data_IF_329575734564
#
_entry.id   IF_329575734564
#
_cell.length_a   1.000
_cell.length_b   1.000
_cell.length_c   1.000
_cell.angle_alpha   90.00
_cell.angle_beta   90.00
_cell.angle_gamma   90.00
#
_symmetry.space_group_name_H-M   'P 1'
#
loop_
_entity.id
_entity.type
_entity.pdbx_description
1 polymer ?
#
# COMPACT_ATOMS: atom_id res chain seq x y z
N UNK A 1 -100.01 19.29 -7.08
CA UNK A 1 -99.99 18.61 -7.63
C UNK A 1 -99.20 17.94 -8.33
N UNK A 2 -98.50 16.76 -8.46
CA UNK A 2 -97.67 16.50 -9.98
C UNK A 2 -96.33 16.41 -9.31
N UNK A 3 -95.39 15.74 -9.23
CA UNK A 3 -95.03 14.70 -9.58
C UNK A 3 -93.47 14.70 -10.37
N UNK A 4 -92.41 13.88 -9.89
CA UNK A 4 -91.18 13.58 -10.19
C UNK A 4 -90.21 13.81 -11.06
N UNK A 5 -88.96 13.70 -10.05
CA UNK A 5 -87.68 12.84 -10.81
C UNK A 5 -87.02 13.55 -11.84
N UNK A 6 -85.95 13.95 -11.67
CA UNK A 6 -84.69 13.23 -12.66
C UNK A 6 -83.51 13.81 -11.68
N UNK A 7 -82.69 13.00 -11.06
CA UNK A 7 -81.50 12.54 -10.98
C UNK A 7 -80.37 12.78 -12.02
N UNK A 8 -79.53 14.08 -12.21
CA UNK A 8 -78.45 13.96 -12.47
C UNK A 8 -77.33 14.31 -11.84
N UNK A 9 -76.31 13.22 -12.39
CA UNK A 9 -75.02 12.78 -11.24
C UNK A 9 -73.85 13.89 -11.44
N UNK A 10 -73.74 13.95 -10.61
CA UNK A 10 -72.24 15.47 -10.14
C UNK A 10 -71.15 14.62 -10.01
N UNK A 11 -70.67 14.22 -11.18
CA UNK A 11 -68.93 13.30 -10.79
C UNK A 11 -68.21 14.15 -10.94
N UNK A 12 -67.54 14.74 -9.54
CA UNK A 12 -66.28 15.06 -9.21
C UNK A 12 -65.34 14.34 -9.76
N UNK A 13 -64.37 14.75 -10.10
CA UNK A 13 -62.79 13.94 -10.57
C UNK A 13 -62.32 14.22 -9.16
N UNK A 14 -61.93 13.59 -8.39
CA UNK A 14 -61.08 13.15 -7.15
C UNK A 14 -59.59 13.12 -8.26
N UNK A 15 -58.90 14.35 -8.52
CA UNK A 15 -57.42 14.14 -9.21
C UNK A 15 -56.97 13.65 -7.37
N UNK A 16 -56.06 12.51 -7.37
CA UNK A 16 -55.71 11.85 -6.72
C UNK A 16 -53.83 12.22 -6.71
N UNK A 17 -53.10 13.07 -5.95
CA UNK A 17 -52.11 13.65 -6.03
C UNK A 17 -51.36 12.80 -5.44
N UNK A 18 -50.90 11.99 -5.88
CA UNK A 18 -49.67 10.71 -5.29
C UNK A 18 -48.44 11.62 -5.41
N UNK A 19 -47.84 11.57 -3.77
CA UNK A 19 -46.71 12.01 -3.53
C UNK A 19 -45.52 11.42 -4.52
N UNK A 20 -45.00 12.19 -5.80
CA UNK A 20 -43.99 11.44 -5.49
C UNK A 20 -42.53 11.64 -4.64
N UNK A 21 -42.48 10.45 -4.05
CA UNK A 21 -41.07 10.28 -3.39
C UNK A 21 -40.11 9.82 -4.62
N UNK A 22 -39.31 11.09 -4.39
CA UNK A 22 -38.26 11.78 -5.26
C UNK A 22 -37.25 11.38 -4.46
N UNK A 23 -36.84 9.63 -4.77
CA UNK A 23 -35.65 9.04 -4.60
C UNK A 23 -34.64 10.33 -5.82
N UNK A 24 -33.98 11.14 -4.49
CA UNK A 24 -32.94 11.65 -4.64
C UNK A 24 -31.88 10.76 -4.69
N UNK A 25 -31.39 10.39 -6.34
CA UNK A 25 -30.10 9.76 -6.21
C UNK A 25 -29.16 11.01 -5.73
N UNK A 26 -28.27 11.11 -4.67
CA UNK A 26 -27.01 11.65 -5.00
C UNK A 26 -26.45 11.53 -6.03
N UNK A 27 -25.96 12.91 -7.04
CA UNK A 27 -25.06 12.48 -7.74
C UNK A 27 -24.11 13.15 -7.03
N UNK A 28 -23.34 12.25 -6.65
CA UNK A 28 -22.06 11.86 -6.65
C UNK A 28 -20.92 12.64 -7.30
N UNK A 29 -20.48 13.81 -7.16
CA UNK A 29 -19.93 14.10 -8.52
C UNK A 29 -18.30 12.87 -8.65
N UNK A 30 -17.83 13.16 -9.75
CA UNK A 30 -16.86 12.75 -9.90
C UNK A 30 -15.23 12.68 -8.84
N UNK A 31 -14.80 11.52 -8.13
CA UNK A 31 -13.85 11.95 -7.05
C UNK A 31 -12.70 11.60 -7.56
N UNK A 32 -11.33 12.15 -7.74
CA UNK A 32 -10.33 11.95 -7.76
C UNK A 32 -9.69 11.66 -6.21
N UNK A 33 -9.48 10.54 -6.23
CA UNK A 33 -8.14 10.20 -4.83
C UNK A 33 -7.00 9.39 -5.26
N UNK A 34 -6.19 10.76 -4.69
CA UNK A 34 -4.83 11.16 -5.13
C UNK A 34 -4.13 9.75 -3.81
N UNK A 35 -3.12 8.72 -3.77
CA UNK A 35 -3.27 7.63 -3.04
C UNK A 35 -1.48 7.64 -2.96
N UNK A 36 -0.77 8.01 -2.08
CA UNK A 36 0.81 7.67 -1.82
C UNK A 36 1.11 6.49 -1.32
N UNK A 37 1.81 5.56 -2.01
CA UNK A 37 1.72 3.89 -1.53
C UNK A 37 3.94 3.80 -1.48
N UNK A 38 3.85 2.60 -0.90
CA UNK A 38 5.24 2.55 -0.86
C UNK A 38 5.13 1.58 -2.15
N UNK A 39 6.51 1.63 -2.67
CA UNK A 39 6.77 0.70 -4.01
C UNK A 39 6.68 -0.89 -3.64
N UNK A 40 6.55 -1.37 -2.51
CA UNK A 40 6.78 -2.96 -2.63
C UNK A 40 4.81 -3.38 -2.65
N UNK A 41 4.08 -2.25 -2.73
CA UNK A 41 2.75 -2.92 -2.77
C UNK A 41 2.21 -2.29 -3.71
N UNK A 42 2.94 -1.79 -5.27
CA UNK A 42 2.68 -1.26 -6.81
C UNK A 42 2.01 -2.39 -7.15
N UNK A 43 2.34 -3.46 -7.59
CA UNK A 43 1.29 -4.73 -8.48
C UNK A 43 -0.08 -5.07 -7.33
N UNK A 44 0.02 -5.07 -6.37
CA UNK A 44 -1.24 -5.70 -5.18
C UNK A 44 -2.06 -4.86 -5.19
N UNK A 45 -1.58 -3.18 -5.14
CA UNK A 45 -2.27 -2.31 -5.20
C UNK A 45 -3.37 -1.51 -6.55
N UNK A 46 -1.82 -1.63 -7.57
CA UNK A 46 -3.19 -1.91 -8.92
C UNK A 46 -3.87 -2.32 -8.60
N UNK A 47 -3.98 -3.83 -8.98
CA UNK A 47 -5.08 -4.81 -8.80
C UNK A 47 -6.51 -4.27 -8.22
N UNK A 48 -6.47 -4.31 -6.55
CA UNK A 48 -6.64 -3.55 -5.38
C UNK A 48 -7.95 -2.41 -6.14
N UNK A 49 -6.81 -1.74 -7.04
CA UNK A 49 -7.52 -0.25 -7.19
C UNK A 49 -8.53 -0.40 -8.35
N UNK A 50 -8.39 -1.57 -9.07
CA UNK A 50 -9.11 -1.79 -10.40
C UNK A 50 -10.61 -2.50 -9.97
N UNK A 51 -10.10 -3.09 -8.90
CA UNK A 51 -11.74 -3.87 -8.25
C UNK A 51 -12.06 -2.53 -7.68
N UNK A 52 -11.80 -1.78 -6.73
CA UNK A 52 -12.49 -0.34 -6.08
C UNK A 52 -12.63 -0.27 -6.88
N UNK A 53 -12.53 0.19 -8.09
CA UNK A 53 -13.22 1.63 -9.55
C UNK A 53 -13.84 0.90 -10.37
N UNK A 54 -14.31 -0.59 -9.88
CA UNK A 54 -15.03 -1.20 -10.71
C UNK A 54 -16.34 -1.23 -10.19
N UNK A 55 -16.30 -1.52 -8.93
CA UNK A 55 -16.91 -1.21 -7.68
C UNK A 55 -17.65 0.56 -7.36
N UNK A 56 -16.91 1.44 -7.39
CA UNK A 56 -17.05 2.65 -7.26
C UNK A 56 -17.21 3.80 -9.15
N UNK A 57 -17.83 3.72 -9.79
CA UNK A 57 -17.36 4.66 -11.28
C UNK A 57 -17.65 5.93 -10.84
N UNK A 58 -18.03 6.27 -9.94
CA UNK A 58 -18.09 7.58 -9.75
C UNK A 58 -15.86 8.49 -9.20
N UNK A 59 -15.27 7.20 -9.00
CA UNK A 59 -13.93 7.89 -8.26
C UNK A 59 -13.13 6.89 -9.58
N UNK A 60 -12.19 7.85 -9.44
CA UNK A 60 -11.14 7.83 -9.85
C UNK A 60 -9.43 7.64 -9.07
N UNK A 61 -8.98 6.43 -8.91
CA UNK A 61 -7.59 6.72 -8.14
C UNK A 61 -6.34 7.04 -8.84
N UNK A 62 -5.70 7.90 -8.24
CA UNK A 62 -4.71 8.60 -9.23
C UNK A 62 -3.06 7.95 -7.83
N UNK A 63 -2.62 6.84 -8.01
CA UNK A 63 -1.00 6.59 -7.32
C UNK A 63 -0.36 7.08 -7.28
N UNK A 64 0.27 7.60 -6.94
CA UNK A 64 2.12 7.88 -6.69
C UNK A 64 2.63 6.69 -5.65
N UNK A 65 3.88 5.67 -6.72
CA UNK A 65 4.57 5.16 -6.02
C UNK A 65 5.80 5.23 -5.64
N UNK A 66 6.52 5.35 -4.32
CA UNK A 66 8.03 5.27 -4.31
C UNK A 66 8.31 4.78 -2.86
N UNK A 67 9.29 5.07 -2.58
CA UNK A 67 9.73 4.89 -1.03
C UNK A 67 9.15 5.62 -0.14
N UNK A 68 8.95 5.17 0.97
CA UNK A 68 8.16 5.37 2.12
C UNK A 68 8.08 6.61 2.79
N UNK A 69 9.37 7.09 2.78
CA UNK A 69 10.27 8.07 4.04
C UNK A 69 10.40 9.18 1.92
N UNK A 70 10.31 8.96 0.99
CA UNK A 70 10.31 9.88 -0.25
C UNK A 70 9.09 11.00 -0.16
N UNK A 71 7.86 9.79 0.15
CA UNK A 71 6.46 9.65 0.15
C UNK A 71 5.59 10.88 1.59
N UNK A 72 6.57 10.40 2.49
CA UNK A 72 6.59 11.12 3.93
C UNK A 72 6.85 12.70 3.06
N UNK A 73 8.58 12.64 2.97
CA UNK A 73 8.69 13.97 2.41
C UNK A 73 7.99 14.78 1.64
N UNK A 74 7.86 14.39 0.65
CA UNK A 74 6.54 14.99 -0.33
C UNK A 74 5.20 15.44 0.57
N UNK A 75 4.47 14.89 1.45
CA UNK A 75 3.51 15.04 2.05
C UNK A 75 3.77 16.21 3.01
N UNK A 76 5.17 16.32 4.03
CA UNK A 76 5.19 17.28 4.79
C UNK A 76 5.79 18.49 3.91
N UNK A 77 6.09 18.19 2.41
CA UNK A 77 5.81 19.55 1.72
C UNK A 77 4.72 19.61 1.08
N UNK A 78 3.44 19.16 1.40
CA UNK A 78 2.13 19.82 1.08
C UNK A 78 1.69 18.92 -0.19
N UNK A 79 2.87 18.48 -0.70
CA UNK A 79 1.93 17.08 -1.77
C UNK A 79 0.54 16.57 -1.52
N UNK A 80 -0.65 16.98 -2.76
CA UNK A 80 -1.86 16.14 -3.03
C UNK A 80 -1.83 14.79 -2.17
N UNK A 81 -2.20 14.49 -1.53
CA UNK A 81 -2.40 13.32 -1.44
C UNK A 81 -3.72 12.97 -0.37
N UNK A 82 -4.59 12.37 -0.57
CA UNK A 82 -5.67 11.63 0.09
C UNK A 82 -5.63 10.58 1.58
N UNK A 83 -4.68 9.55 0.51
CA UNK A 83 -4.53 8.47 1.33
C UNK A 83 -2.65 7.66 1.52
N UNK A 84 -2.18 7.66 2.27
CA UNK A 84 -0.91 7.60 2.46
C UNK A 84 -0.88 5.54 3.11
N UNK A 85 -0.16 4.99 2.55
CA UNK A 85 -0.09 4.07 2.51
C UNK A 85 1.92 3.52 2.53
N UNK A 86 2.65 3.36 3.91
CA UNK A 86 3.45 2.89 4.27
C UNK A 86 4.16 1.73 4.45
N UNK A 87 5.47 1.42 3.73
CA UNK A 87 6.02 -0.33 4.42
C UNK A 87 6.56 -0.48 5.86
N UNK A 88 6.27 0.82 6.41
CA UNK A 88 7.06 0.26 8.08
C UNK A 88 5.76 1.60 8.86
N UNK A 89 5.96 1.62 10.25
CA UNK A 89 5.38 2.79 11.14
C UNK A 89 6.14 3.48 11.51
N UNK A 90 7.19 3.72 11.06
CA UNK A 90 7.99 5.19 11.37
C UNK A 90 7.35 6.48 10.81
N UNK A 91 7.64 6.11 9.23
CA UNK A 91 6.90 7.02 8.49
C UNK A 91 5.61 7.47 8.79
N UNK A 92 4.69 6.37 9.31
CA UNK A 92 3.31 7.23 9.41
C UNK A 92 3.48 7.78 10.49
N UNK A 93 4.34 7.11 11.65
CA UNK A 93 4.74 7.78 13.17
C UNK A 93 5.28 9.42 12.98
N UNK A 94 5.92 9.88 12.01
CA UNK A 94 6.50 10.96 11.37
C UNK A 94 5.19 11.83 11.59
N UNK A 95 4.36 11.17 10.36
CA UNK A 95 3.38 12.49 9.59
C UNK A 95 2.61 12.70 10.93
N UNK A 96 1.92 11.38 11.56
CA UNK A 96 1.18 11.68 12.96
C UNK A 96 1.52 12.55 14.14
N UNK A 97 2.84 12.40 14.16
CA UNK A 97 3.61 13.35 15.29
C UNK A 97 3.52 15.04 14.95
N UNK A 98 3.67 15.04 13.63
CA UNK A 98 3.84 16.35 12.81
C UNK A 98 2.56 17.24 12.34
N UNK A 99 0.95 15.72 12.83
CA UNK A 99 -0.62 16.27 12.50
C UNK A 99 -0.52 16.19 11.88
N UNK A 100 -0.06 15.57 10.49
CA UNK A 100 -0.10 15.56 8.68
C UNK A 100 -1.33 14.76 8.54
N UNK A 101 -1.82 13.26 9.75
CA UNK A 101 -2.30 12.49 9.31
C UNK A 101 -3.62 12.86 10.20
N UNK A 102 -4.92 12.10 9.61
CA UNK A 102 -6.19 12.11 10.57
C UNK A 102 -6.21 10.73 11.42
N UNK A 103 -5.46 11.09 12.86
CA UNK A 103 -5.31 9.59 13.49
C UNK A 103 -5.65 9.08 13.40
N UNK A 104 -7.13 8.99 14.37
CA UNK A 104 -8.01 8.06 14.14
C UNK A 104 -8.33 6.99 12.85
N UNK A 105 -7.86 7.63 11.87
CA UNK A 105 -8.11 6.51 10.38
C UNK A 105 -6.67 5.76 10.49
N UNK A 106 -6.16 5.46 11.07
CA UNK A 106 -4.79 4.84 11.06
C UNK A 106 -4.96 3.38 11.26
N UNK A 107 -4.62 2.90 10.15
CA UNK A 107 -4.44 1.03 10.39
C UNK A 107 -3.80 0.34 9.54
N UNK A 108 -3.33 -0.72 10.60
CA UNK A 108 -1.96 -1.83 10.00
C UNK A 108 -3.25 -2.48 8.90
N UNK A 109 -2.92 -2.90 7.36
CA UNK A 109 -3.34 -3.46 6.69
C UNK A 109 -2.88 -4.85 6.46
N UNK A 110 -0.90 -4.44 6.17
CA UNK A 110 -0.49 -5.54 5.72
C UNK A 110 0.43 -5.70 6.44
N UNK A 111 1.23 -7.27 6.01
CA UNK A 111 2.97 -7.70 7.14
C UNK A 111 3.48 -8.65 5.73
N UNK A 112 4.47 -8.76 5.92
CA UNK A 112 5.73 -9.12 5.09
C UNK A 112 6.67 -9.30 5.61
N UNK A 113 7.95 -9.76 4.90
CA UNK A 113 9.21 -10.72 5.59
C UNK A 113 10.18 -10.22 4.95
N UNK A 114 11.23 -9.65 4.88
CA UNK A 114 12.61 -9.59 4.39
C UNK A 114 13.10 -10.85 3.94
N UNK A 115 13.77 -10.26 3.30
CA UNK A 115 14.38 -11.96 2.20
C UNK A 115 15.93 -11.19 1.54
N UNK A 116 16.93 -12.59 1.62
CA UNK A 116 18.01 -12.10 0.79
C UNK A 116 17.82 -12.80 -0.16
N UNK A 117 17.76 -12.09 -1.45
CA UNK A 117 18.22 -12.77 -2.90
C UNK A 117 19.39 -12.19 -3.49
N UNK A 118 19.42 -13.29 -4.26
CA UNK A 118 20.41 -13.47 -5.33
C UNK A 118 19.85 -13.49 -6.76
N UNK A 119 20.72 -13.06 -7.96
CA UNK A 119 20.39 -13.27 -9.74
C UNK A 119 19.96 -14.86 -9.60
N UNK A 120 19.10 -15.55 -10.54
CA UNK A 120 18.92 -16.09 -10.50
C UNK A 120 19.76 -17.58 -11.24
N UNK A 121 20.64 -17.11 -11.83
CA UNK A 121 21.87 -18.41 -12.19
C UNK A 121 23.14 -17.71 -11.31
N UNK A 122 23.25 -17.12 -10.55
CA UNK A 122 23.85 -16.75 -9.66
C UNK A 122 24.59 -18.23 -8.88
N UNK A 123 25.75 -18.20 -9.12
CA UNK A 123 27.29 -19.42 -8.70
C UNK A 123 27.73 -19.43 -7.59
N UNK A 124 27.26 -18.04 -6.57
CA UNK A 124 27.37 -17.92 -5.58
C UNK A 124 27.28 -18.84 -4.51
N UNK A 125 27.99 -19.59 -3.50
CA UNK A 125 27.36 -19.93 -2.58
C UNK A 125 26.73 -19.10 -1.13
N UNK A 126 25.34 -19.03 -1.35
CA UNK A 126 24.87 -17.69 0.08
C UNK A 126 23.44 -18.21 -0.11
N UNK A 127 23.98 -18.98 1.77
CA UNK A 127 22.76 -19.78 2.36
C UNK A 127 22.08 -19.25 3.46
N UNK A 128 22.69 -17.91 3.77
CA UNK A 128 22.53 -17.15 5.00
C UNK A 128 23.16 -15.32 5.17
N UNK A 129 22.66 -14.51 5.93
CA UNK A 129 22.90 -13.15 5.92
C UNK A 129 24.39 -13.23 5.99
N UNK A 130 24.70 -14.31 6.94
CA UNK A 130 26.08 -14.02 6.85
C UNK A 130 27.40 -14.68 6.30
N UNK A 131 26.81 -15.45 5.22
CA UNK A 131 27.30 -15.27 3.91
C UNK A 131 27.70 -13.93 3.47
N UNK A 132 27.56 -13.42 3.63
CA UNK A 132 27.79 -11.79 2.75
C UNK A 132 28.77 -11.23 3.29
N UNK A 133 29.62 -12.03 4.10
CA UNK A 133 30.76 -11.70 4.68
C UNK A 133 32.03 -11.96 3.73
N UNK A 134 31.42 -12.97 3.13
CA UNK A 134 32.47 -14.20 2.19
C UNK A 134 33.36 -13.46 1.38
N UNK A 135 34.62 -13.45 0.88
CA UNK A 135 35.23 -12.77 -0.17
C UNK A 135 34.62 -13.15 -1.33
N UNK A 136 34.38 -13.50 -1.94
CA UNK A 136 33.42 -13.57 -2.95
C UNK A 136 32.74 -12.56 -2.93
N UNK A 137 31.75 -12.70 -2.26
CA UNK A 137 30.78 -11.06 -2.25
C UNK A 137 31.47 -9.69 -2.69
N UNK A 138 31.24 -9.02 -3.30
CA UNK A 138 31.77 -7.57 -3.57
C UNK A 138 30.61 -6.52 -3.55
N UNK A 139 29.85 -6.60 -3.82
CA UNK A 139 28.90 -5.61 -3.57
C UNK A 139 27.19 -6.47 -3.31
N UNK A 140 26.46 -5.41 -2.40
CA UNK A 140 25.00 -6.06 -1.44
C UNK A 140 24.34 -5.00 -1.92
N UNK A 141 23.70 -4.80 -2.81
CA UNK A 141 22.04 -4.15 -2.79
C UNK A 141 21.08 -3.72 -1.28
N UNK A 142 21.01 -2.36 -0.69
CA UNK A 142 19.90 -2.95 0.06
C UNK A 142 19.35 -1.15 -0.19
N UNK A 143 18.31 -0.70 0.57
CA UNK A 143 17.06 0.33 -0.10
C UNK A 143 17.73 1.47 0.93
N UNK A 144 18.38 2.60 0.65
CA UNK A 144 18.89 3.94 1.69
C UNK A 144 18.05 3.76 2.87
N UNK A 145 18.21 3.91 3.86
CA UNK A 145 17.96 3.02 4.93
C UNK A 145 17.02 4.96 5.23
N UNK A 146 17.56 5.86 5.17
CA UNK A 146 16.96 7.71 5.20
C UNK A 146 15.39 7.24 4.93
N UNK A 147 15.13 6.40 3.60
CA UNK A 147 13.78 6.93 2.29
C UNK A 147 13.20 5.80 2.64
N UNK A 148 14.01 4.01 2.52
CA UNK A 148 13.47 3.00 2.03
C UNK A 148 13.32 2.06 3.57
N UNK A 149 12.03 1.81 3.83
CA UNK A 149 12.09 0.86 4.62
C UNK A 149 12.78 -0.46 4.82
N UNK A 150 12.56 -0.76 3.48
CA UNK A 150 13.73 -1.97 3.29
C UNK A 150 14.76 -2.22 4.28
N UNK A 151 15.66 -1.15 3.80
CA UNK A 151 16.63 -0.45 4.20
C UNK A 151 16.67 -0.43 5.42
N UNK A 152 16.33 0.11 5.93
CA UNK A 152 15.98 0.38 7.39
C UNK A 152 16.12 -1.00 7.60
N UNK A 153 15.20 -2.50 7.78
CA UNK A 153 14.92 -3.27 8.18
C UNK A 153 16.32 -4.37 8.02
N UNK A 154 17.20 -4.15 6.70
CA UNK A 154 18.10 -4.27 6.57
C UNK A 154 19.42 -3.96 7.66
N UNK A 155 19.39 -2.99 7.92
CA UNK A 155 20.54 -2.36 8.71
C UNK A 155 20.13 -3.05 10.67
N UNK A 156 18.98 -2.79 10.69
CA UNK A 156 18.51 -3.41 11.77
C UNK A 156 18.62 -5.03 11.69
N UNK A 157 18.46 -5.83 10.62
CA UNK A 157 19.81 -7.30 10.74
C UNK A 157 21.15 -7.07 10.73
N UNK A 158 21.36 -5.93 10.13
CA UNK A 158 23.08 -6.62 10.30
C UNK A 158 23.28 -6.06 11.53
N UNK A 159 22.73 -5.20 12.32
CA UNK A 159 23.16 -4.75 13.99
C UNK A 159 22.94 -6.16 14.75
N UNK A 160 21.41 -6.90 14.72
CA UNK A 160 21.13 -7.97 15.24
C UNK A 160 22.35 -9.34 15.13
N UNK A 161 22.78 -8.89 13.87
CA UNK A 161 23.67 -10.17 13.49
C UNK A 161 25.34 -9.54 13.93
N UNK A 162 25.63 -8.21 14.26
CA UNK A 162 26.86 -7.94 14.41
C UNK A 162 27.85 -8.05 13.19
N UNK A 163 26.98 -7.46 12.21
CA UNK A 163 27.85 -7.83 10.67
C UNK A 163 27.77 -6.28 10.35
N UNK A 164 27.35 -5.06 10.68
CA UNK A 164 27.28 -3.88 10.11
C UNK A 164 28.34 -3.50 9.74
N UNK A 165 29.78 -3.14 10.26
CA UNK A 165 31.10 -2.76 10.14
C UNK A 165 31.96 -3.21 9.19
N UNK A 166 31.56 -4.62 9.20
CA UNK A 166 31.79 -5.60 7.76
C UNK A 166 31.39 -5.42 6.46
N UNK A 167 29.97 -5.19 6.36
CA UNK A 167 29.32 -4.73 5.60
C UNK A 167 29.40 -3.51 4.56
N UNK A 168 30.17 -2.20 5.65
CA UNK A 168 30.03 -0.82 5.03
C UNK A 168 30.42 -0.82 3.93
N UNK A 169 31.69 -1.36 3.72
CA UNK A 169 32.26 -1.12 2.24
C UNK A 169 31.49 -2.27 0.77
N UNK A 170 30.79 -3.03 0.98
CA UNK A 170 30.16 -3.88 0.12
C UNK A 170 28.48 -3.45 -0.31
N UNK A 171 28.18 -2.32 0.53
CA UNK A 171 26.67 -2.31 0.08
C UNK A 171 26.28 -0.90 -0.87
N UNK A 172 25.55 -1.29 -1.36
CA UNK A 172 25.00 -0.33 -2.35
C UNK A 172 23.66 0.10 -2.34
N UNK A 173 23.55 1.50 -2.12
CA UNK A 173 21.85 1.84 -1.76
C UNK A 173 21.09 1.98 -3.20
N UNK A 174 20.15 1.60 -2.78
CA UNK A 174 18.84 1.80 -4.09
C UNK A 174 18.03 3.01 -3.28
N UNK A 175 17.10 4.09 -4.35
CA UNK A 175 16.31 4.89 -3.84
C UNK A 175 15.06 3.98 -3.18
N UNK A 176 14.68 3.13 -4.22
CA UNK A 176 13.46 2.25 -3.58
C UNK A 176 13.95 0.59 -3.33
N UNK A 177 12.95 0.14 -2.73
CA UNK A 177 13.20 -1.78 -2.61
C UNK A 177 13.26 -2.49 -3.94
N UNK A 178 12.65 -1.96 -5.49
CA UNK A 178 12.43 -1.99 -6.61
C UNK A 178 13.74 -1.72 -7.26
N UNK A 179 14.50 -1.23 -6.81
CA UNK A 179 15.90 -0.33 -7.55
C UNK A 179 16.45 -2.03 -7.02
N UNK A 180 16.37 -2.17 -5.69
CA UNK A 180 17.72 -3.39 -5.18
C UNK A 180 17.13 -4.72 -5.78
N UNK A 181 15.52 -4.64 -6.14
CA UNK A 181 15.46 -6.00 -7.32
C UNK A 181 15.99 -6.25 -8.41
N UNK A 182 15.65 -4.79 -9.02
CA UNK A 182 16.03 -4.72 -10.53
C UNK A 182 17.70 -4.65 -10.18
N UNK A 183 18.88 -4.41 -9.29
CA UNK A 183 20.22 -4.42 -9.86
C UNK A 183 20.55 -5.72 -9.23
N UNK A 184 19.92 -6.63 -8.67
CA UNK A 184 19.86 -8.33 -8.27
C UNK A 184 19.82 -9.11 -9.55
N UNK A 185 18.32 -8.72 -10.05
CA UNK A 185 17.66 -9.26 -11.66
C UNK A 185 18.70 -9.32 -12.69
N UNK A 186 19.33 -7.54 -12.70
CA UNK A 186 20.10 -7.98 -13.64
C UNK A 186 21.93 -8.23 -13.41
N UNK A 187 22.19 -8.68 -12.37
CA UNK A 187 23.68 -9.18 -12.08
C UNK A 187 24.55 -7.89 -11.52
N UNK A 188 24.11 -7.06 -11.74
CA UNK A 188 24.76 -5.90 -11.26
C UNK A 188 25.60 -5.93 -9.63
N UNK A 189 24.72 -6.46 -9.32
CA UNK A 189 25.17 -6.67 -7.25
C UNK A 189 24.71 -8.42 -7.49
N UNK A 190 26.05 -8.51 -6.63
CA UNK A 190 25.97 -10.36 -6.01
C UNK A 190 25.32 -10.76 -5.32
N UNK A 191 24.34 -10.34 -4.33
CA UNK A 191 23.30 -10.12 -3.66
C UNK A 191 22.24 -8.60 -3.32
N UNK A 192 20.73 -8.97 -2.68
CA UNK A 192 20.10 -7.82 -2.12
C UNK A 192 19.25 -8.24 -1.10
N UNK A 193 18.76 -7.01 -0.60
CA UNK A 193 18.02 -7.29 0.71
C UNK A 193 16.10 -6.67 0.01
N UNK A 194 15.28 -7.53 -0.01
CA UNK A 194 14.02 -7.15 -0.55
C UNK A 194 13.05 -7.52 0.62
N UNK A 195 11.79 -7.43 0.61
CA UNK A 195 10.86 -8.02 0.69
C UNK A 195 10.38 -9.33 -0.30
N UNK A 196 9.63 -10.26 0.41
CA UNK A 196 9.52 -11.73 0.14
C UNK A 196 8.81 -11.57 -0.99
N UNK A 197 7.30 -10.06 -1.20
CA UNK A 197 6.75 -10.02 -2.16
C UNK A 197 7.19 -9.47 -3.33
N UNK A 198 8.62 -8.61 -2.64
CA UNK A 198 9.14 -7.76 -4.13
C UNK A 198 9.97 -9.03 -5.03
N UNK A 199 10.23 -9.80 -4.32
CA UNK A 199 11.12 -10.93 -4.87
C UNK A 199 10.41 -11.90 -5.97
N UNK A 200 8.65 -11.70 -5.61
CA UNK A 200 7.74 -12.65 -5.71
C UNK A 200 6.85 -12.22 -7.09
N UNK A 201 7.71 -11.30 -7.69
CA UNK A 201 7.35 -10.30 -8.82
C UNK A 201 8.00 -11.07 -9.85
N UNK A 202 8.84 -11.76 -10.10
CA UNK A 202 9.58 -12.09 -11.23
C UNK A 202 10.48 -13.50 -10.82
N UNK A 203 10.50 -14.22 -11.74
CA UNK A 203 11.67 -15.57 -12.01
C UNK A 203 13.19 -15.12 -12.54
N UNK A 204 13.61 -13.91 -11.88
CA UNK A 204 14.67 -13.18 -12.09
C UNK A 204 15.70 -13.60 -11.20
N UNK A 205 15.26 -13.69 -10.13
CA UNK A 205 15.82 -13.57 -8.24
C UNK A 205 15.65 -15.32 -8.02
N UNK A 206 16.49 -15.49 -7.32
CA UNK A 206 15.86 -16.84 -6.13
C UNK A 206 16.10 -16.04 -4.35
N UNK A 207 15.17 -16.44 -3.71
CA UNK A 207 15.20 -16.03 -2.31
C UNK A 207 16.54 -17.26 -1.85
N UNK A 208 17.36 -16.83 -1.28
CA UNK A 208 18.55 -17.83 -0.49
C UNK A 208 18.05 -17.83 1.45
N UNK A 209 17.99 -16.77 1.73
CA UNK A 209 17.68 -16.54 3.01
C UNK A 209 16.60 -15.75 3.58
N UNK A 210 15.85 -15.96 4.75
CA UNK A 210 14.39 -15.08 4.76
C UNK A 210 14.84 -14.37 6.73
N UNK A 211 15.06 -13.23 6.88
CA UNK A 211 15.21 -12.49 7.65
C UNK A 211 14.40 -13.55 8.81
N UNK A 212 15.29 -12.89 10.54
CA UNK A 212 14.12 -13.68 11.47
C UNK A 212 13.63 -13.27 12.19
N UNK A 213 12.00 -13.76 12.84
CA UNK A 213 10.95 -12.91 13.67
C UNK A 213 11.38 -11.72 14.03
N UNK A 214 12.41 -11.82 15.18
CA UNK A 214 13.20 -10.28 15.49
C UNK A 214 12.88 -9.04 15.04
N UNK A 215 12.95 -9.44 13.25
CA UNK A 215 12.57 -8.18 11.72
C UNK A 215 11.66 -8.24 11.41
N UNK A 216 10.95 -9.81 11.32
CA UNK A 216 9.58 -9.60 10.51
C UNK A 216 8.53 -9.28 10.99
N UNK A 217 8.16 -9.35 12.24
CA UNK A 217 7.45 -9.40 13.25
C UNK A 217 7.26 -7.90 13.45
N UNK A 218 8.35 -6.94 12.68
CA UNK A 218 7.51 -5.51 12.73
C UNK A 218 7.60 -4.42 11.70
N UNK A 219 7.04 -5.73 10.78
CA UNK A 219 7.32 -5.30 9.55
C UNK A 219 5.37 -5.22 9.48
N UNK A 220 4.81 -3.78 9.19
CA UNK A 220 3.45 -3.57 8.77
C UNK A 220 3.85 -2.23 7.64
N UNK A 221 2.39 -2.46 7.76
CA UNK A 221 1.89 -1.12 6.19
C UNK A 221 0.91 -0.81 6.85
N UNK A 222 1.00 0.48 7.64
CA UNK A 222 -0.16 1.35 8.19
C UNK A 222 -0.55 1.81 6.76
N UNK A 223 -1.74 2.32 6.64
CA UNK A 223 -2.44 3.68 6.10
C UNK A 223 -3.30 4.35 6.61
N UNK A 224 -3.18 5.81 6.31
CA UNK A 224 -4.23 6.66 6.82
C UNK A 224 -4.34 7.51 6.53
N UNK A 225 -5.86 8.11 6.21
CA UNK A 225 -6.01 9.88 5.86
C UNK A 225 -5.00 10.66 5.88
N UNK A 226 -4.80 11.26 5.18
CA UNK A 226 -3.89 12.73 4.76
C UNK A 226 -4.67 13.97 5.42
N UNK A 227 -4.13 14.78 6.38
CA UNK A 227 -5.51 15.32 7.03
C UNK A 227 -5.63 16.68 6.25
N UNK A 228 -4.27 16.62 5.14
CA UNK A 228 -5.08 18.40 4.47
C UNK A 228 -6.00 17.17 3.31
N UNK A 229 -6.73 16.29 2.97
CA UNK A 229 -7.75 15.72 1.85
C UNK A 229 -9.03 16.43 2.29
N UNK A 230 -8.91 16.90 0.84
CA UNK A 230 -10.85 17.32 1.08
C UNK A 230 -11.90 16.42 0.31
N UNK A 231 -11.32 15.00 0.45
CA UNK A 231 -11.86 13.32 0.33
C UNK A 231 -12.37 12.72 0.85
N UNK A 232 -12.66 13.41 2.61
CA UNK A 232 -12.07 12.59 3.68
C UNK A 232 -13.41 11.32 3.49
N UNK A 233 -14.73 10.82 3.02
CA UNK A 233 -15.16 10.22 2.79
C UNK A 233 -15.26 9.34 2.51
N UNK A 234 -14.70 10.04 1.06
CA UNK A 234 -14.06 8.53 -0.06
C UNK A 234 -12.99 7.94 0.08
N UNK A 235 -11.95 8.93 1.11
CA UNK A 235 -10.52 8.14 1.41
C UNK A 235 -11.09 7.14 2.68
N UNK A 236 -12.08 7.35 3.43
CA UNK A 236 -12.40 6.25 4.29
C UNK A 236 -13.09 5.39 3.94
N UNK A 237 -13.89 5.20 2.85
CA UNK A 237 -14.34 4.23 2.08
C UNK A 237 -13.45 3.06 1.84
N UNK A 238 -12.51 4.04 1.13
CA UNK A 238 -11.25 3.35 0.62
C UNK A 238 -10.41 2.69 1.21
N UNK A 239 -9.93 3.08 2.56
CA UNK A 239 -9.54 2.25 3.71
C UNK A 239 -10.56 1.58 4.33
N UNK A 240 -11.51 1.53 4.51
CA UNK A 240 -12.48 0.12 4.69
C UNK A 240 -12.58 -0.99 3.35
N UNK A 241 -12.14 -0.15 2.54
CA UNK A 241 -12.14 -1.33 1.44
C UNK A 241 -10.98 -2.55 1.30
N UNK A 242 -9.76 -1.50 1.41
CA UNK A 242 -8.46 -2.00 1.58
C UNK A 242 -8.19 -2.95 2.86
N UNK A 243 -8.87 -2.43 4.11
CA UNK A 243 -9.01 -3.62 5.01
C UNK A 243 -10.44 -5.12 4.99
N UNK A 244 -11.15 -4.63 3.72
CA UNK A 244 -11.76 -5.57 3.35
C UNK A 244 -11.41 -6.96 2.91
N UNK A 245 -12.22 -8.10 2.70
CA UNK A 245 -11.78 -9.60 2.26
C UNK A 245 -11.36 -9.66 0.88
N UNK A 246 -12.12 -8.92 0.41
CA UNK A 246 -12.13 -8.83 -1.49
C UNK A 246 -10.33 -8.23 -1.61
N UNK A 247 -10.05 -6.92 -0.73
CA UNK A 247 -8.76 -6.47 -1.45
C UNK A 247 -8.05 -7.51 -0.68
N UNK A 248 -8.14 -7.90 0.51
CA UNK A 248 -7.11 -9.13 1.12
C UNK A 248 -6.68 -9.93 0.44
N UNK A 249 -8.08 -10.65 -0.15
CA UNK A 249 -7.75 -12.22 -1.28
C UNK A 249 -6.60 -11.73 -2.15
N UNK A 250 -6.36 -10.33 -2.63
CA UNK A 250 -5.90 -10.21 -4.23
C UNK A 250 -4.50 -10.17 -3.29
N UNK A 251 -4.03 -9.07 -2.11
CA UNK A 251 -2.98 -8.94 -1.28
C UNK A 251 -2.34 -10.04 -1.33
N UNK A 252 -2.78 -11.64 -0.66
CA UNK A 252 -2.55 -12.60 -0.39
C UNK A 252 -2.15 -13.19 -1.69
N UNK A 253 -2.91 -12.99 -2.64
CA UNK A 253 -2.45 -13.86 -3.97
C UNK A 253 -0.67 -13.20 -4.23
N UNK A 254 -0.40 -12.15 -3.88
CA UNK A 254 1.16 -11.46 -4.05
C UNK A 254 1.58 -11.69 -2.67
N UNK A 255 1.50 -12.74 -2.25
CA UNK A 255 2.46 -13.38 -0.89
C UNK A 255 2.49 -11.59 0.24
N UNK A 256 1.15 -11.13 0.65
CA UNK A 256 1.63 -9.93 2.14
C UNK A 256 0.68 -11.04 2.75
N UNK A 257 0.84 -10.75 3.99
CA UNK A 257 -0.07 -11.39 5.07
C UNK A 257 -0.94 -9.89 5.70
N UNK A 258 -2.27 -10.59 6.50
CA UNK A 258 -3.31 -9.56 7.14
C UNK A 258 -2.66 -8.96 8.15
N UNK A 259 -2.67 -7.19 8.18
CA UNK A 259 -2.14 -6.83 9.69
C UNK A 259 -3.51 -7.00 10.89
N UNK A 260 -3.99 -7.33 10.19
CA UNK A 260 -5.30 -6.71 11.00
C UNK A 260 -6.00 -8.14 11.52
N UNK A 261 -6.13 -8.54 12.98
CA UNK A 261 -6.64 -9.50 13.55
C UNK A 261 -8.60 -9.63 13.97
#
# INVERSE_FOLDING_TARGET
MKRLIKIMAFSIAIMMIMPLAACTANEEGNITLNISSAASVTDALNEVNSVYMDANPNVTIVANYAASGTLQTQIEQGATCDVFISAAAKQMNNLENGGLILSDTRINILKNSIVLIVNKNSTLEIDSFEDLLGGAISLIAVGDPSFVPAGTYAYQLFELLEITDDLEDKLMQGSTVRDVLAYVETGNVDAGIVYSTDAAITDGVKIVATAPDEINSKIVYPAAIVKASENVDAASEYLAFLSGSEAMAIFEKYGFSAAVE
#
